data_IF_564812269393
#
_entry.id   IF_564812269393
#
_cell.length_a   1.000
_cell.length_b   1.000
_cell.length_c   1.000
_cell.angle_alpha   90.00
_cell.angle_beta   90.00
_cell.angle_gamma   90.00
#
_symmetry.space_group_name_H-M   'P 1'
#
loop_
_entity.id
_entity.type
_entity.pdbx_description
1 polymer ?
#
# COMPACT_ATOMS: atom_id res chain seq x y z
N UNK A 1 37.63 11.96 -7.07
CA UNK A 1 37.17 10.83 -6.60
C UNK A 1 36.44 11.26 -5.71
N UNK A 2 34.60 11.09 -6.16
CA UNK A 2 33.68 11.39 -7.06
C UNK A 2 32.33 11.96 -6.60
N UNK A 3 32.25 13.28 -8.10
CA UNK A 3 31.12 13.65 -8.15
C UNK A 3 29.58 13.21 -7.90
N UNK A 4 29.04 13.47 -7.23
CA UNK A 4 27.52 13.21 -7.58
C UNK A 4 26.86 14.66 -7.17
N UNK A 5 26.45 15.32 -7.93
CA UNK A 5 25.81 16.66 -7.53
C UNK A 5 24.35 16.84 -8.23
N UNK A 6 23.73 16.04 -7.63
CA UNK A 6 22.06 15.96 -8.10
C UNK A 6 21.52 17.59 -8.37
N UNK A 7 22.33 17.73 -9.36
CA UNK A 7 21.43 19.65 -9.81
C UNK A 7 19.98 19.80 -10.37
N UNK A 8 19.13 18.57 -9.94
CA UNK A 8 17.78 18.90 -10.52
C UNK A 8 16.72 18.24 -9.07
N UNK A 9 16.59 18.49 -7.72
CA UNK A 9 16.19 18.31 -7.21
C UNK A 9 15.39 19.81 -6.67
N UNK A 10 13.76 20.04 -7.12
CA UNK A 10 13.32 21.42 -6.25
C UNK A 10 12.32 20.92 -5.50
N UNK A 11 12.38 21.67 -4.40
CA UNK A 11 11.52 21.83 -3.38
C UNK A 11 10.68 22.97 -3.12
N UNK A 12 9.72 22.68 -2.91
CA UNK A 12 8.23 23.53 -2.63
C UNK A 12 7.70 23.15 -1.11
N UNK A 13 7.43 24.65 -0.92
CA UNK A 13 6.14 24.26 0.56
C UNK A 13 5.09 25.22 0.66
N UNK A 14 4.53 24.57 0.65
CA UNK A 14 2.69 25.25 0.53
C UNK A 14 2.15 25.52 1.86
N UNK A 15 1.74 26.44 2.48
CA UNK A 15 0.59 26.54 3.56
C UNK A 15 -0.63 26.04 3.06
N UNK A 16 -1.17 25.09 3.51
CA UNK A 16 -2.90 24.96 3.46
C UNK A 16 -3.85 25.31 4.45
N UNK A 17 -4.67 26.25 4.93
CA UNK A 17 -5.35 26.56 5.94
C UNK A 17 -6.12 25.23 6.53
N UNK A 18 -6.52 24.19 5.66
CA UNK A 18 -7.15 23.35 6.09
C UNK A 18 -6.07 22.07 6.27
N UNK A 19 -5.36 21.85 5.51
CA UNK A 19 -4.59 20.88 5.16
C UNK A 19 -3.23 20.63 5.57
N UNK A 20 -2.87 21.65 6.51
CA UNK A 20 -1.62 22.26 7.11
C UNK A 20 -0.43 22.47 5.74
N UNK A 21 0.89 21.92 6.45
CA UNK A 21 1.87 22.19 5.16
C UNK A 21 2.39 21.19 4.77
N UNK A 22 1.99 20.91 3.13
CA UNK A 22 2.58 20.48 2.07
C UNK A 22 4.21 21.09 2.16
N UNK A 23 5.16 19.84 2.02
CA UNK A 23 6.32 20.03 1.04
C UNK A 23 6.14 19.02 0.00
N UNK A 24 6.67 19.59 -1.36
CA UNK A 24 6.37 18.64 -2.50
C UNK A 24 7.88 18.85 -2.67
N UNK A 25 8.75 17.57 -3.20
CA UNK A 25 10.22 17.46 -3.82
C UNK A 25 9.84 16.59 -5.30
N UNK A 26 9.98 17.44 -6.33
CA UNK A 26 10.43 17.00 -7.56
C UNK A 26 11.77 16.55 -7.42
N UNK A 27 12.19 15.00 -7.66
CA UNK A 27 12.98 14.30 -8.00
C UNK A 27 13.31 14.40 -9.49
N UNK A 28 14.77 13.38 -10.05
CA UNK A 28 14.79 12.92 -11.13
C UNK A 28 14.10 11.63 -11.33
N UNK A 29 13.75 11.17 -12.68
CA UNK A 29 13.66 10.02 -12.99
C UNK A 29 11.30 10.29 -12.77
N UNK A 30 10.74 11.49 -13.08
CA UNK A 30 9.53 11.31 -12.53
C UNK A 30 8.74 11.33 -11.33
N UNK A 31 9.87 11.57 -10.44
CA UNK A 31 9.61 11.07 -8.87
C UNK A 31 8.74 12.58 -8.11
N UNK A 32 8.02 12.03 -7.89
CA UNK A 32 7.18 12.92 -6.94
C UNK A 32 7.38 13.14 -5.51
N UNK A 33 7.99 13.59 -4.17
CA UNK A 33 7.63 13.23 -3.08
C UNK A 33 6.54 14.09 -2.47
N UNK A 34 5.43 13.76 -1.77
CA UNK A 34 4.69 15.09 -0.99
C UNK A 34 4.95 14.92 0.34
N UNK A 35 5.07 15.06 1.23
CA UNK A 35 4.93 15.32 2.58
C UNK A 35 4.27 15.51 3.33
N UNK A 36 3.37 15.85 4.06
CA UNK A 36 2.34 16.60 4.34
C UNK A 36 2.63 16.46 6.13
N UNK A 37 2.14 17.89 6.55
CA UNK A 37 2.28 18.30 8.10
C UNK A 37 1.82 16.92 9.07
N UNK A 38 2.57 16.34 9.86
CA UNK A 38 2.30 15.16 10.43
C UNK A 38 1.81 15.66 11.54
N UNK A 39 0.45 14.99 11.98
CA UNK A 39 -0.69 15.52 13.52
C UNK A 39 0.08 14.71 14.55
N UNK A 40 -0.13 15.68 15.47
CA UNK A 40 0.27 14.82 17.28
C UNK A 40 0.29 13.01 16.79
N UNK A 41 1.35 12.91 16.65
CA UNK A 41 1.40 11.03 16.79
C UNK A 41 1.15 10.65 17.78
N UNK A 42 0.93 11.05 19.20
CA UNK A 42 0.29 10.16 19.88
C UNK A 42 -1.03 9.68 19.79
N UNK A 43 -2.20 10.80 19.88
CA UNK A 43 -3.47 10.74 19.68
C UNK A 43 -3.93 11.17 18.42
N UNK A 44 -3.78 10.67 17.19
CA UNK A 44 -4.10 10.69 15.37
C UNK A 44 -5.53 10.27 15.32
N UNK A 45 -6.40 11.59 14.64
CA UNK A 45 -7.57 11.09 14.33
C UNK A 45 -7.60 9.97 13.75
N UNK A 46 -8.33 8.79 13.66
CA UNK A 46 -8.74 8.13 12.96
C UNK A 46 -9.54 8.07 11.55
N UNK A 47 -8.70 7.38 10.62
CA UNK A 47 -9.36 8.08 8.98
C UNK A 47 -9.45 6.79 8.08
N UNK A 48 -10.64 6.68 7.33
CA UNK A 48 -9.99 5.87 5.78
C UNK A 48 -9.58 6.53 4.59
N UNK A 49 -9.26 5.76 3.96
CA UNK A 49 -8.47 6.36 2.78
C UNK A 49 -8.59 5.74 1.73
N UNK A 50 -9.63 6.70 0.66
CA UNK A 50 -9.29 5.66 -1.35
C UNK A 50 -8.50 6.20 -1.94
N UNK A 51 -7.97 5.51 -2.75
CA UNK A 51 -7.57 6.13 -3.93
C UNK A 51 -7.79 5.60 -5.42
N UNK A 52 -8.34 6.53 -6.09
CA UNK A 52 -8.38 5.93 -7.79
C UNK A 52 -7.77 6.91 -8.40
N UNK A 53 -7.02 5.68 -9.03
CA UNK A 53 -6.18 5.84 -10.07
C UNK A 53 -6.85 5.87 -11.65
N UNK A 54 -7.37 7.30 -12.13
CA UNK A 54 -7.88 7.79 -13.52
C UNK A 54 -7.53 6.86 -14.55
N UNK A 55 -8.60 6.05 -14.91
CA UNK A 55 -8.82 5.47 -16.20
C UNK A 55 -8.57 6.81 -17.50
N UNK A 56 -7.50 6.79 -18.24
CA UNK A 56 -7.42 7.69 -19.70
C UNK A 56 -9.09 7.20 -20.78
N UNK A 57 -9.40 6.71 -19.88
CA UNK A 57 -10.48 6.28 -20.99
C UNK A 57 -12.46 6.59 -20.58
N UNK A 58 -12.03 6.95 -19.04
CA UNK A 58 -12.95 8.05 -18.42
C UNK A 58 -13.48 9.30 -18.31
N UNK A 59 -12.36 9.63 -19.63
CA UNK A 59 -12.94 11.41 -19.55
C UNK A 59 -13.92 11.33 -20.18
N UNK A 60 -15.30 11.67 -19.84
CA UNK A 60 -16.20 12.18 -20.52
C UNK A 60 -15.62 13.26 -21.01
N UNK A 61 -16.90 13.52 -22.55
CA UNK A 61 -16.62 14.89 -22.88
C UNK A 61 -16.08 16.24 -22.96
N UNK A 62 -16.16 16.33 -22.10
CA UNK A 62 -15.91 17.87 -21.59
C UNK A 62 -14.32 18.08 -21.00
N UNK A 63 -13.82 18.83 -22.26
CA UNK A 63 -12.53 19.44 -22.21
C UNK A 63 -11.20 18.35 -21.66
N UNK A 64 -10.36 18.01 -22.78
CA UNK A 64 -9.45 17.74 -21.90
C UNK A 64 -8.48 18.42 -21.72
N UNK A 65 -7.93 18.90 -20.26
CA UNK A 65 -6.78 19.28 -19.98
C UNK A 65 -5.98 18.22 -20.02
N UNK A 66 -4.83 18.41 -20.95
CA UNK A 66 -3.83 16.96 -20.91
C UNK A 66 -3.43 17.71 -19.62
N UNK A 67 -2.92 16.50 -18.86
CA UNK A 67 -2.47 15.71 -17.95
C UNK A 67 -1.03 16.11 -18.02
N UNK A 68 -0.42 17.35 -17.73
CA UNK A 68 1.00 17.67 -17.92
C UNK A 68 1.80 16.77 -17.35
N UNK A 69 1.46 16.66 -16.04
CA UNK A 69 2.38 15.73 -15.24
C UNK A 69 2.87 14.69 -15.96
N UNK A 70 4.10 14.03 -16.02
CA UNK A 70 4.83 12.95 -16.42
C UNK A 70 5.11 12.33 -15.00
N UNK A 71 4.81 12.55 -13.64
CA UNK A 71 4.73 11.87 -12.71
C UNK A 71 4.62 10.24 -13.02
N UNK A 72 5.59 9.45 -12.50
CA UNK A 72 5.54 8.16 -12.72
C UNK A 72 5.58 7.30 -11.42
N UNK A 73 6.13 7.84 -10.40
CA UNK A 73 6.29 7.26 -9.08
C UNK A 73 5.93 8.84 -8.11
N UNK A 74 4.81 8.42 -7.41
CA UNK A 74 4.77 9.17 -6.35
C UNK A 74 4.81 8.75 -4.58
N UNK A 75 5.95 9.40 -3.71
CA UNK A 75 5.38 9.32 -2.62
C UNK A 75 4.93 10.03 -1.49
N UNK A 76 3.59 9.57 -0.60
CA UNK A 76 2.82 10.22 -0.12
C UNK A 76 3.91 10.02 1.46
N UNK A 77 4.10 10.67 2.07
CA UNK A 77 4.54 10.63 3.31
C UNK A 77 3.55 11.81 4.08
N UNK A 78 2.88 10.95 5.31
CA UNK A 78 2.63 11.60 6.43
C UNK A 78 1.37 11.96 6.10
N UNK A 79 0.52 11.39 5.48
CA UNK A 79 -1.05 11.67 4.79
C UNK A 79 -1.83 11.35 5.94
N UNK A 80 -2.74 12.49 6.26
CA UNK A 80 -3.59 12.21 7.61
C UNK A 80 -5.11 12.38 7.34
N UNK A 81 -6.02 12.66 8.35
CA UNK A 81 -7.48 12.73 8.41
C UNK A 81 -8.02 14.21 7.53
N UNK A 82 -7.00 15.40 7.84
CA UNK A 82 -7.13 16.71 6.74
C UNK A 82 -6.73 16.53 5.52
N UNK A 83 -5.98 15.62 4.72
CA UNK A 83 -5.09 15.82 3.76
C UNK A 83 -5.52 15.00 2.96
N UNK A 84 -6.21 13.57 3.38
CA UNK A 84 -6.26 12.73 2.48
C UNK A 84 -7.04 12.70 1.33
N UNK A 85 -7.80 13.48 1.54
CA UNK A 85 -8.85 14.07 0.41
C UNK A 85 -7.98 14.90 -0.61
N UNK A 86 -7.29 15.66 -0.36
CA UNK A 86 -6.37 16.56 -1.06
C UNK A 86 -4.98 15.66 -1.60
N UNK A 87 -5.05 14.97 -1.27
CA UNK A 87 -3.72 13.62 -1.41
C UNK A 87 -4.44 12.65 -2.65
N UNK A 88 -6.10 12.58 -2.32
CA UNK A 88 -6.54 12.06 -3.75
C UNK A 88 -6.67 12.44 -4.94
N UNK A 89 -7.40 13.52 -5.06
CA UNK A 89 -7.79 14.68 -6.09
C UNK A 89 -5.90 14.92 -6.51
N UNK A 90 -5.58 14.95 -6.15
CA UNK A 90 -3.64 14.94 -6.78
C UNK A 90 -3.20 13.56 -7.24
N UNK A 91 -3.27 12.67 -6.79
CA UNK A 91 -3.07 11.14 -7.33
C UNK A 91 -3.99 11.30 -8.22
N UNK A 92 -5.35 11.44 -8.67
CA UNK A 92 -6.14 10.90 -9.82
C UNK A 92 -5.52 11.87 -10.85
N UNK A 93 -4.72 12.84 -10.44
CA UNK A 93 -4.12 14.01 -11.70
C UNK A 93 -3.28 13.60 -12.54
N UNK A 94 -2.39 12.20 -11.93
CA UNK A 94 -1.07 11.71 -12.19
C UNK A 94 -1.51 10.10 -13.14
N UNK A 95 -1.91 10.83 -14.16
CA UNK A 95 -2.38 9.46 -15.45
C UNK A 95 -1.29 8.62 -15.63
N UNK A 96 -0.01 8.56 -15.38
CA UNK A 96 0.85 8.01 -15.71
C UNK A 96 1.28 7.32 -14.65
N UNK A 97 0.95 7.31 -13.46
CA UNK A 97 1.27 6.97 -12.31
C UNK A 97 1.49 5.09 -12.15
N UNK A 98 3.09 4.69 -12.02
CA UNK A 98 3.10 3.35 -12.02
C UNK A 98 3.58 2.88 -10.72
N UNK A 99 4.27 3.56 -10.13
CA UNK A 99 4.78 3.36 -8.68
C UNK A 99 4.03 4.22 -6.99
N UNK A 100 3.29 3.76 -6.20
CA UNK A 100 2.86 4.63 -5.17
C UNK A 100 3.61 4.02 -3.78
N UNK A 101 3.81 4.65 -3.44
CA UNK A 101 4.74 4.35 -1.91
C UNK A 101 3.67 5.79 -0.83
N UNK A 102 3.34 4.67 0.28
CA UNK A 102 2.71 5.95 1.58
C UNK A 102 3.47 4.95 2.39
N UNK A 103 3.66 6.23 3.09
CA UNK A 103 4.78 6.04 4.36
C UNK A 103 4.46 7.09 5.52
N UNK A 104 4.31 6.36 6.59
CA UNK A 104 3.85 6.87 8.21
C UNK A 104 2.77 7.97 8.10
N UNK A 105 2.04 7.13 6.97
CA UNK A 105 0.23 7.82 7.50
C UNK A 105 -0.27 7.39 9.02
N UNK A 106 -0.07 7.98 10.16
CA UNK A 106 -0.69 8.04 11.44
C UNK A 106 -2.22 8.09 11.27
N UNK A 107 -3.33 7.34 11.74
CA UNK A 107 -4.74 7.58 12.30
C UNK A 107 -5.16 6.71 10.49
N UNK A 108 -4.75 6.38 9.76
CA UNK A 108 -4.89 5.57 8.35
C UNK A 108 -5.21 3.93 9.21
N UNK A 109 -6.80 4.03 9.32
CA UNK A 109 -7.41 2.26 9.75
C UNK A 109 -7.86 1.60 8.28
N UNK A 110 -7.92 2.37 7.60
CA UNK A 110 -8.56 1.36 6.11
C UNK A 110 -8.04 2.36 4.71
N UNK A 111 -7.48 1.83 3.65
CA UNK A 111 -7.47 1.79 2.74
C UNK A 111 -7.57 1.18 1.45
N UNK A 112 -8.36 2.02 0.63
CA UNK A 112 -8.10 0.89 -0.92
C UNK A 112 -7.83 1.49 -1.94
N UNK A 113 -7.07 0.87 -2.59
CA UNK A 113 -6.30 1.56 -3.69
C UNK A 113 -6.97 0.76 -5.50
N UNK A 114 -7.97 1.19 -6.10
CA UNK A 114 -8.16 0.81 -7.18
C UNK A 114 -7.51 1.98 -8.30
N UNK A 115 -7.11 0.96 -9.44
CA UNK A 115 -5.80 1.06 -10.17
C UNK A 115 -6.43 0.33 -11.38
N UNK A 116 -7.55 0.85 -12.90
CA UNK A 116 -7.90 -0.16 -13.59
C UNK A 116 -7.32 -0.23 -14.58
N UNK A 117 -5.90 0.07 -14.87
CA UNK A 117 -4.49 0.34 -16.03
C UNK A 117 -3.27 0.37 -15.78
N UNK A 118 -2.72 0.87 -14.62
CA UNK A 118 -1.24 1.35 -14.79
C UNK A 118 -0.56 1.25 -13.43
N UNK A 119 -1.14 0.55 -12.31
CA UNK A 119 -0.15 0.98 -11.08
C UNK A 119 0.83 -0.52 -11.12
N UNK A 120 2.38 -0.89 -11.37
CA UNK A 120 3.03 -1.74 -11.07
C UNK A 120 3.49 -2.07 -9.77
N UNK A 121 3.64 -0.90 -9.09
CA UNK A 121 4.37 -1.36 -7.35
C UNK A 121 3.58 -0.64 -6.73
N UNK A 122 3.43 -1.06 -5.56
CA UNK A 122 2.95 -0.49 -4.22
C UNK A 122 3.80 -0.52 -2.91
N UNK A 123 4.17 0.27 -2.41
CA UNK A 123 4.71 0.27 -0.87
C UNK A 123 4.11 1.27 0.15
N UNK A 124 3.48 0.13 1.30
CA UNK A 124 2.80 0.58 2.36
C UNK A 124 4.17 0.68 3.57
N UNK A 125 4.96 1.22 4.40
CA UNK A 125 5.70 1.19 5.32
C UNK A 125 5.19 2.08 6.42
N UNK A 126 5.64 1.76 7.42
CA UNK A 126 5.51 2.56 9.08
C UNK A 126 4.43 2.89 8.64
N UNK A 127 2.74 2.46 8.42
CA UNK A 127 1.24 2.96 9.12
C UNK A 127 0.62 2.32 10.32
N UNK A 128 1.23 2.60 11.11
CA UNK A 128 0.80 1.79 12.60
C UNK A 128 -0.63 1.74 12.74
N UNK A 129 -1.89 2.31 12.35
CA UNK A 129 -3.11 1.91 12.42
C UNK A 129 -3.77 1.57 11.72
N UNK A 130 -2.77 0.92 10.55
CA UNK A 130 -3.58 0.30 9.42
C UNK A 130 -4.11 -1.19 9.50
N UNK A 131 -5.51 -1.38 9.59
CA UNK A 131 -6.29 -2.58 9.77
C UNK A 131 -6.78 -3.21 8.66
N UNK A 132 -7.28 -2.73 7.64
CA UNK A 132 -7.56 -3.01 6.36
C UNK A 132 -7.33 -2.75 5.51
N UNK A 133 -6.58 -3.26 3.96
CA UNK A 133 -6.28 -2.80 2.92
C UNK A 133 -6.69 -3.63 1.90
N UNK A 134 -7.40 -2.68 1.14
CA UNK A 134 -8.18 -3.32 0.10
C UNK A 134 -7.79 -2.82 -1.67
N UNK A 135 -7.30 -3.86 -2.49
CA UNK A 135 -6.42 -3.34 -3.62
C UNK A 135 -6.86 -4.25 -4.77
N UNK A 136 -7.35 -3.52 -5.58
CA UNK A 136 -8.27 -3.29 -6.88
C UNK A 136 -6.92 -2.91 -8.14
N UNK A 137 -6.12 -3.28 -8.49
CA UNK A 137 -4.99 -3.95 -9.27
C UNK A 137 -4.67 -4.92 -9.97
N UNK A 138 -4.89 -5.27 -11.64
CA UNK A 138 -4.80 -6.43 -12.05
C UNK A 138 -3.83 -6.16 -12.68
N UNK A 139 -2.30 -5.52 -12.46
CA UNK A 139 -1.32 -4.91 -13.23
C UNK A 139 -0.34 -4.61 -12.04
N UNK A 140 -0.39 -4.71 -10.93
CA UNK A 140 0.43 -5.15 -9.92
C UNK A 140 1.58 -5.99 -9.83
N UNK A 141 2.89 -5.58 -10.00
CA UNK A 141 3.91 -6.96 -10.23
C UNK A 141 4.57 -6.51 -8.70
N UNK A 142 4.50 -5.55 -8.16
CA UNK A 142 5.57 -4.80 -6.73
C UNK A 142 4.43 -4.69 -5.46
N UNK A 143 4.42 -5.93 -4.66
CA UNK A 143 3.41 -4.96 -3.83
C UNK A 143 4.88 -5.37 -2.06
N UNK A 144 5.19 -4.39 -1.39
CA UNK A 144 6.25 -4.30 -0.26
C UNK A 144 5.51 -3.47 0.74
N UNK A 145 4.96 -4.48 2.04
CA UNK A 145 4.34 -4.11 3.06
C UNK A 145 5.13 -4.26 3.97
N UNK A 146 5.22 -3.23 5.18
CA UNK A 146 5.92 -3.27 6.66
C UNK A 146 5.00 -2.23 7.59
N UNK A 147 4.52 -2.93 8.51
CA UNK A 147 4.10 -2.96 10.08
C UNK A 147 3.43 -3.91 10.18
N UNK A 148 2.20 -3.41 11.01
CA UNK A 148 0.63 -4.79 11.89
C UNK A 148 0.33 -5.44 10.60
N UNK A 149 0.06 -6.31 10.45
CA UNK A 149 -0.12 -7.31 9.45
C UNK A 149 -2.30 -7.08 9.72
N UNK A 150 -2.48 -5.94 8.48
CA UNK A 150 -3.70 -5.66 7.96
C UNK A 150 -5.01 -6.88 7.53
N UNK A 151 -5.89 -6.65 7.19
CA UNK A 151 -6.95 -7.77 6.40
C UNK A 151 -6.69 -7.39 5.31
N UNK A 152 -6.05 -8.21 4.68
CA UNK A 152 -6.31 -8.17 2.74
C UNK A 152 -7.77 -8.38 2.31
N UNK A 153 -7.63 -7.74 1.49
CA UNK A 153 -8.76 -7.87 0.28
C UNK A 153 -8.23 -7.37 -1.23
N UNK A 154 -7.84 -8.58 -1.63
CA UNK A 154 -7.03 -8.44 -2.93
C UNK A 154 -8.94 -8.76 -3.58
N UNK A 155 -8.59 -7.84 -4.91
CA UNK A 155 -10.32 -7.79 -5.70
C UNK A 155 -9.93 -9.04 -6.75
N UNK A 156 -8.29 -8.95 -7.36
CA UNK A 156 -7.99 -9.72 -8.24
C UNK A 156 -6.85 -10.42 -8.15
N UNK A 157 -6.34 -11.92 -8.81
CA UNK A 157 -5.23 -12.44 -8.75
C UNK A 157 -3.77 -12.01 -8.53
N UNK A 158 -3.05 -11.25 -8.32
CA UNK A 158 -1.97 -10.66 -8.45
C UNK A 158 -0.85 -12.12 -9.03
N UNK A 159 -0.30 -11.80 -10.07
CA UNK A 159 1.04 -12.13 -10.13
C UNK A 159 1.86 -11.61 -10.13
N UNK A 160 2.67 -11.35 -8.54
CA UNK A 160 3.56 -10.22 -7.89
C UNK A 160 4.76 -11.08 -8.67
N UNK A 161 5.95 -10.11 -9.38
CA UNK A 161 7.35 -10.43 -9.28
C UNK A 161 7.90 -10.21 -8.00
N UNK A 162 7.48 -9.37 -7.32
CA UNK A 162 7.74 -9.14 -6.12
C UNK A 162 7.04 -9.05 -5.19
N UNK A 163 7.06 -9.54 -3.88
CA UNK A 163 5.67 -9.71 -2.49
C UNK A 163 7.17 -9.15 -1.21
N UNK A 164 6.58 -8.57 -0.32
CA UNK A 164 7.51 -8.24 1.23
C UNK A 164 6.20 -8.29 1.80
N UNK A 165 6.20 -8.91 2.69
CA UNK A 165 5.06 -9.19 3.75
C UNK A 165 5.93 -8.79 5.06
N UNK A 166 6.16 -7.86 5.94
CA UNK A 166 7.04 -7.49 7.42
C UNK A 166 5.69 -7.08 8.14
N UNK A 167 5.64 -8.32 8.68
CA UNK A 167 4.65 -8.29 10.21
C UNK A 167 5.41 -8.35 11.29
N UNK A 168 6.70 -8.07 11.31
CA UNK A 168 7.28 -7.77 12.88
C UNK A 168 6.60 -7.51 14.24
N UNK A 169 5.50 -6.65 13.62
CA UNK A 169 4.59 -6.12 14.44
C UNK A 169 3.41 -6.87 14.81
N UNK A 170 3.31 -7.99 14.93
CA UNK A 170 2.20 -8.71 14.81
C UNK A 170 0.43 -8.03 14.17
N UNK A 171 -0.21 -8.73 14.23
CA UNK A 171 -1.50 -8.33 13.50
C UNK A 171 -1.99 -7.31 13.76
N UNK A 172 -2.61 -6.67 13.15
CA UNK A 172 -2.94 -5.25 13.55
C UNK A 172 -4.67 -5.49 14.48
N UNK A 173 -4.97 -6.31 14.57
CA UNK A 173 -6.30 -7.09 15.39
C UNK A 173 -6.16 -8.25 16.27
N UNK A 174 -6.81 -8.10 17.36
CA UNK A 174 -6.95 -9.12 18.37
C UNK A 174 -7.66 -10.31 17.44
N UNK A 175 -8.45 -10.63 16.75
CA UNK A 175 -9.46 -11.32 16.28
C UNK A 175 -9.22 -11.76 14.81
N UNK A 176 -7.93 -11.87 14.28
CA UNK A 176 -7.29 -12.42 13.54
C UNK A 176 -7.39 -14.05 13.44
N UNK A 177 -8.06 -14.53 12.38
CA UNK A 177 -8.64 -15.91 12.22
C UNK A 177 -7.35 -16.77 10.96
N UNK A 178 -7.99 -17.79 10.51
CA UNK A 178 -6.71 -18.54 9.78
C UNK A 178 -7.38 -18.33 8.29
N UNK A 179 -8.61 -18.09 7.93
CA UNK A 179 -9.07 -17.58 6.51
C UNK A 179 -8.65 -15.97 6.11
N UNK A 180 -8.05 -15.57 7.37
CA UNK A 180 -7.84 -14.13 7.18
C UNK A 180 -6.12 -14.43 6.12
N UNK A 181 -5.62 -15.50 6.70
CA UNK A 181 -4.38 -15.63 5.54
C UNK A 181 -4.65 -16.50 4.16
N UNK A 182 -6.19 -16.84 4.30
CA UNK A 182 -5.91 -17.13 2.54
C UNK A 182 -6.27 -16.24 1.77
N UNK A 183 -6.66 -15.39 1.60
CA UNK A 183 -6.54 -13.92 0.85
C UNK A 183 -5.19 -13.45 0.82
N UNK A 184 -4.33 -13.63 1.78
CA UNK A 184 -2.81 -13.19 2.38
C UNK A 184 -2.45 -14.19 0.95
N UNK A 185 -2.49 -15.71 1.29
CA UNK A 185 -2.12 -16.28 0.25
C UNK A 185 -2.31 -16.62 -1.02
N UNK A 186 -3.03 -16.24 -1.45
CA UNK A 186 -4.00 -15.86 -2.61
C UNK A 186 -3.42 -14.57 -3.48
N UNK A 187 -2.60 -13.88 -2.92
CA UNK A 187 -1.97 -12.34 -3.43
C UNK A 187 -0.57 -12.68 -3.24
N UNK A 188 0.36 -13.74 -2.11
CA UNK A 188 2.00 -14.34 -2.79
C UNK A 188 2.25 -15.22 -3.50
N UNK A 189 1.01 -16.50 -3.27
CA UNK A 189 1.33 -17.65 -3.93
C UNK A 189 2.33 -17.73 -5.23
N UNK A 190 2.28 -16.84 -6.04
CA UNK A 190 2.65 -16.49 -7.44
C UNK A 190 3.51 -15.67 -7.49
N UNK A 191 4.56 -15.17 -6.20
CA UNK A 191 5.29 -14.16 -6.53
C UNK A 191 6.70 -14.96 -6.95
N UNK A 192 7.85 -14.41 -7.74
CA UNK A 192 8.74 -14.70 -7.84
C UNK A 192 9.29 -14.55 -7.09
N UNK A 193 9.58 -13.30 -6.59
CA UNK A 193 10.64 -13.16 -5.04
C UNK A 193 9.74 -12.88 -3.62
N UNK A 194 9.94 -13.35 -3.19
CA UNK A 194 9.10 -13.34 -1.41
C UNK A 194 9.81 -13.34 -0.10
N UNK A 195 9.83 -12.23 0.20
CA UNK A 195 10.12 -11.51 1.68
C UNK A 195 9.34 -11.78 2.51
N UNK A 196 9.09 -12.46 3.84
CA UNK A 196 8.45 -12.99 4.40
C UNK A 196 9.33 -12.38 5.76
N UNK A 197 8.96 -11.30 6.93
CA UNK A 197 9.14 -11.41 8.33
C UNK A 197 8.01 -11.56 9.55
N UNK A 198 8.29 -12.44 10.58
CA UNK A 198 7.49 -12.27 11.23
C UNK A 198 5.81 -13.43 10.71
N UNK A 199 5.41 -13.58 9.97
CA UNK A 199 4.57 -13.81 8.91
C UNK A 199 3.48 -14.94 9.65
N UNK A 200 4.13 -15.87 9.87
CA UNK A 200 3.42 -16.63 10.96
C UNK A 200 3.72 -16.40 12.47
N UNK A 201 3.13 -15.58 13.42
CA UNK A 201 3.24 -15.45 14.42
C UNK A 201 2.93 -16.71 14.99
N UNK A 202 3.63 -16.64 16.17
CA UNK A 202 3.87 -17.52 17.01
C UNK A 202 2.17 -17.61 17.76
N UNK A 203 1.44 -18.83 17.13
CA UNK A 203 0.24 -18.69 17.56
C UNK A 203 0.11 -19.10 18.85
N UNK A 204 -0.09 -18.74 19.76
CA UNK A 204 -0.86 -19.20 21.10
C UNK A 204 -2.07 -19.90 20.35
N UNK A 205 -2.03 -21.52 21.10
CA UNK A 205 -3.43 -21.84 20.78
C UNK A 205 -4.32 -22.17 21.18
N UNK A 206 -4.18 -21.03 22.42
CA UNK A 206 -5.26 -21.10 23.34
C UNK A 206 -6.09 -19.48 22.94
N UNK A 207 -5.56 -19.15 21.99
CA UNK A 207 -5.82 -17.94 21.61
C UNK A 207 -7.41 -18.09 20.18
N UNK A 208 -6.93 -19.69 19.98
CA UNK A 208 -8.16 -20.21 18.92
C UNK A 208 -9.65 -20.64 20.12
N UNK A 209 -10.34 -19.08 20.17
CA UNK A 209 -12.16 -19.46 19.84
C UNK A 209 -12.52 -20.33 18.77
N UNK A 210 -12.61 -21.00 18.22
CA UNK A 210 -12.95 -22.39 17.06
C UNK A 210 -14.93 -21.86 17.05
N UNK A 211 -15.30 -21.08 16.52
CA UNK A 211 -16.93 -20.72 16.67
C UNK A 211 -17.03 -21.60 15.62
N UNK A 212 -17.88 -22.74 16.07
CA UNK A 212 -18.10 -24.12 15.44
C UNK A 212 -18.28 -23.51 13.66
N UNK A 213 -17.41 -24.48 13.49
CA UNK A 213 -17.70 -25.11 11.92
C UNK A 213 -18.48 -24.48 11.07
N UNK A 214 -18.36 -23.31 10.60
CA UNK A 214 -19.98 -22.60 9.68
C UNK A 214 -18.70 -21.91 8.17
N UNK A 215 -18.24 -22.69 7.91
CA UNK A 215 -18.24 -22.28 6.06
C UNK A 215 -17.09 -21.56 5.78
N UNK A 216 -15.71 -22.50 6.51
CA UNK A 216 -14.74 -21.82 5.62
C UNK A 216 -14.80 -22.96 4.59
N UNK A 217 -14.64 -22.42 3.44
CA UNK A 217 -14.34 -23.71 1.99
C UNK A 217 -13.48 -24.49 2.34
N UNK A 218 -14.13 -25.86 2.32
CA UNK A 218 -13.33 -27.19 2.08
C UNK A 218 -12.69 -27.47 1.24
N UNK A 219 -12.76 -26.23 -0.24
CA UNK A 219 -12.07 -26.15 -1.18
C UNK A 219 -9.95 -25.87 -0.42
N UNK A 220 -10.04 -25.30 0.65
CA UNK A 220 -8.27 -24.93 0.43
C UNK A 220 -7.50 -25.62 0.66
N UNK A 221 -7.87 -26.74 1.59
CA UNK A 221 -6.82 -27.96 1.50
C UNK A 221 -5.67 -28.69 0.25
N UNK A 222 -5.85 -27.81 -0.72
CA UNK A 222 -5.21 -28.27 -1.99
C UNK A 222 -3.81 -26.99 -2.36
N UNK A 223 -3.91 -25.90 -1.49
CA UNK A 223 -3.10 -24.59 -2.05
C UNK A 223 -1.67 -24.73 -1.43
N UNK A 224 -0.97 -26.10 -1.20
CA UNK A 224 0.47 -26.37 -0.65
C UNK A 224 1.24 -26.20 -1.75
N UNK A 225 1.31 -25.53 -3.19
CA UNK A 225 2.85 -25.40 -3.86
C UNK A 225 3.08 -24.32 -4.74
N UNK A 226 3.81 -23.26 -3.83
CA UNK A 226 4.82 -22.15 -4.35
C UNK A 226 5.44 -22.29 -5.26
N UNK A 227 4.42 -23.25 -6.51
CA UNK A 227 5.71 -23.91 -7.23
C UNK A 227 6.57 -23.27 -7.99
N UNK A 228 6.54 -21.69 -8.36
CA UNK A 228 7.21 -20.71 -8.88
C UNK A 228 8.14 -19.74 -7.93
N UNK A 229 8.33 -19.88 -6.81
CA UNK A 229 9.17 -19.53 -5.83
C UNK A 229 10.71 -19.36 -6.12
N UNK A 230 11.19 -17.93 -6.68
CA UNK A 230 12.78 -18.46 -6.78
C UNK A 230 13.42 -18.05 -5.92
N UNK A 231 12.61 -17.37 -4.67
CA UNK A 231 14.17 -16.80 -3.90
C UNK A 231 12.61 -16.30 -2.30
N UNK A 232 12.94 -17.09 -1.42
CA UNK A 232 12.11 -16.83 -0.16
C UNK A 232 13.42 -16.18 0.67
N UNK A 233 13.62 -14.93 1.51
CA UNK A 233 14.06 -14.40 2.30
C UNK A 233 13.14 -14.43 3.47
N UNK A 234 13.66 -15.58 4.27
CA UNK A 234 12.98 -15.09 5.40
C UNK A 234 14.14 -14.37 6.91
N UNK A 235 13.87 -13.19 7.07
CA UNK A 235 13.61 -12.40 7.76
C UNK A 235 13.96 -12.73 9.01
N UNK A 236 15.25 -13.12 10.20
CA UNK A 236 15.82 -13.43 11.49
C UNK A 236 14.86 -12.25 11.91
N UNK A 237 14.86 -13.02 13.49
CA UNK A 237 13.85 -12.89 14.65
C UNK A 237 14.54 -11.29 15.34
#
# INVERSE_FOLDING_TARGET
>A
MNYFSSRNTRRFRFHCSECGLLSAIIAPNNKLHLHFSAENMQNPTHFGWQIELNNPNNLSHHQPTPSTSFVKTLNLISVNHLSNEAASCMVSKFGLLENLKIIGCHGLESMSIASDTKLLSLTIFDCPHLKSLHIRSYKLRTFLYRGKFPWFLPEFHFNLGNAMLDSRQGPAFNTFKICDFDRVLLTIKNSEILTLCKWTFEIDYNSYVMPNATKCSEQVGRYTKLRHLGVVKIGRI
#
